data_IF_530003820666
#
_entry.id   IF_530003820666
#
_cell.length_a   1.000
_cell.length_b   1.000
_cell.length_c   1.000
_cell.angle_alpha   90.00
_cell.angle_beta   90.00
_cell.angle_gamma   90.00
#
_symmetry.space_group_name_H-M   'P 1'
#
loop_
_entity.id
_entity.type
_entity.pdbx_description
1 polymer ?
#
# COMPACT_ATOMS: atom_id res chain seq x y z
N UNK A 1 4.36 -5.45 37.06
CA UNK A 1 3.48 -5.49 35.62
C UNK A 1 5.42 -4.88 34.69
N UNK A 2 5.76 -6.51 34.26
CA UNK A 2 6.77 -5.99 32.91
C UNK A 2 6.41 -5.76 32.01
N UNK A 3 7.11 -4.44 31.58
CA UNK A 3 6.84 -3.59 29.90
C UNK A 3 7.82 -4.41 29.06
N UNK A 4 6.55 -5.36 28.04
CA UNK A 4 7.24 -6.19 26.76
C UNK A 4 8.18 -4.95 25.88
N UNK A 5 9.44 -4.60 26.60
CA UNK A 5 10.47 -4.11 25.63
C UNK A 5 11.20 -4.89 24.59
N UNK A 6 10.67 -4.84 23.11
CA UNK A 6 11.39 -5.80 22.40
C UNK A 6 13.01 -6.15 22.40
N UNK A 7 13.70 -4.83 22.49
CA UNK A 7 15.14 -4.87 22.94
C UNK A 7 15.58 -6.12 24.16
N UNK A 8 14.59 -5.64 25.54
CA UNK A 8 15.18 -6.77 26.56
C UNK A 8 14.74 -8.24 26.23
N UNK A 9 13.71 -8.68 25.72
CA UNK A 9 13.22 -9.71 24.74
C UNK A 9 14.30 -10.10 23.80
N UNK A 10 14.70 -9.65 23.22
CA UNK A 10 16.15 -9.58 22.23
C UNK A 10 17.21 -9.86 22.57
N UNK A 11 17.61 -9.02 24.03
CA UNK A 11 18.86 -9.54 24.91
C UNK A 11 18.55 -10.94 25.64
N UNK A 12 17.39 -11.42 26.41
CA UNK A 12 16.63 -12.89 26.62
C UNK A 12 17.06 -13.56 26.10
N UNK A 13 16.92 -13.18 24.68
CA UNK A 13 16.68 -14.69 24.06
C UNK A 13 17.98 -14.73 22.88
N UNK A 14 18.98 -13.87 23.73
CA UNK A 14 20.70 -14.28 23.27
C UNK A 14 21.53 -15.17 24.87
N UNK A 15 20.65 -15.22 25.87
CA UNK A 15 21.31 -16.11 26.41
C UNK A 15 21.53 -15.12 27.71
N UNK A 16 21.48 -13.33 27.83
CA UNK A 16 22.04 -12.61 28.37
C UNK A 16 20.85 -12.79 29.97
N UNK A 17 21.34 -12.50 31.13
CA UNK A 17 20.43 -12.73 32.39
C UNK A 17 19.73 -11.67 32.60
N UNK A 18 18.74 -11.75 33.29
CA UNK A 18 17.29 -10.87 32.98
C UNK A 18 17.69 -9.42 33.48
N UNK A 19 18.77 -9.21 34.66
CA UNK A 19 18.93 -8.32 35.52
C UNK A 19 19.69 -7.07 34.49
N UNK A 20 20.54 -7.63 33.70
CA UNK A 20 21.72 -6.89 32.79
C UNK A 20 20.62 -6.53 31.46
N UNK A 21 19.51 -7.65 31.01
CA UNK A 21 18.70 -7.27 29.89
C UNK A 21 17.64 -6.35 29.89
N UNK A 22 17.62 -5.99 31.30
CA UNK A 22 16.71 -4.80 32.27
C UNK A 22 17.49 -3.54 31.77
N UNK A 23 18.53 -3.51 32.31
CA UNK A 23 19.13 -1.94 32.46
C UNK A 23 19.91 -2.05 31.21
N UNK A 24 20.07 -2.93 30.20
CA UNK A 24 20.63 -2.49 29.38
C UNK A 24 19.82 -1.49 27.83
N UNK A 25 18.38 -2.34 28.64
CA UNK A 25 17.28 -2.02 27.24
C UNK A 25 16.29 -0.51 28.19
N UNK A 26 16.83 -0.24 29.26
CA UNK A 26 16.08 0.82 29.71
C UNK A 26 16.60 2.23 28.79
N UNK A 27 15.62 2.59 28.14
CA UNK A 27 15.73 3.70 27.11
C UNK A 27 16.47 3.53 25.57
N UNK A 28 16.73 2.11 25.39
CA UNK A 28 17.62 2.18 24.36
C UNK A 28 17.03 0.71 23.31
N UNK A 29 17.60 1.48 22.06
CA UNK A 29 16.75 0.39 21.01
C UNK A 29 18.03 -0.63 20.81
N UNK A 30 17.90 -2.00 20.01
CA UNK A 30 19.15 -2.64 19.83
C UNK A 30 19.99 -2.17 19.22
N UNK A 31 19.79 -1.50 18.46
CA UNK A 31 21.08 -0.64 17.32
C UNK A 31 21.88 -0.05 18.05
N UNK A 32 21.70 0.67 19.14
CA UNK A 32 22.00 1.59 20.26
C UNK A 32 22.70 0.34 20.99
N UNK A 33 22.41 -0.60 21.78
CA UNK A 33 22.95 -1.54 22.43
C UNK A 33 24.31 -2.13 21.84
N UNK A 34 24.14 -2.48 20.47
CA UNK A 34 24.81 -2.93 19.75
C UNK A 34 26.50 -1.88 19.27
N UNK A 35 26.05 -0.70 18.85
CA UNK A 35 27.47 0.36 19.53
C UNK A 35 28.22 0.74 20.76
N UNK A 36 27.20 0.34 21.78
CA UNK A 36 28.19 0.36 23.01
C UNK A 36 29.22 -0.35 23.30
N UNK A 37 29.96 0.73 23.91
CA UNK A 37 31.61 -0.12 24.01
C UNK A 37 31.48 -0.97 24.84
N UNK A 38 32.23 -1.62 25.66
CA UNK A 38 32.88 -2.39 27.03
C UNK A 38 32.60 -1.71 28.35
N UNK A 39 33.38 -0.72 28.13
CA UNK A 39 33.49 0.19 29.07
C UNK A 39 31.82 0.88 29.31
N UNK A 40 30.99 1.19 28.37
CA UNK A 40 30.09 1.47 28.57
C UNK A 40 29.15 0.22 29.37
N UNK A 41 28.98 -0.88 29.12
CA UNK A 41 28.50 -1.82 29.48
C UNK A 41 28.67 -2.29 30.61
N UNK A 42 30.10 -2.40 31.17
CA UNK A 42 30.57 -2.13 32.54
C UNK A 42 29.73 -1.34 33.43
N UNK A 43 29.59 -0.06 32.77
CA UNK A 43 28.48 0.84 33.79
C UNK A 43 27.85 0.65 34.51
N UNK A 44 27.25 0.60 33.03
CA UNK A 44 25.11 -0.12 32.94
C UNK A 44 25.30 -1.37 33.57
N UNK A 45 25.76 -2.12 33.47
CA UNK A 45 25.61 -3.00 34.35
C UNK A 45 26.49 -3.33 35.69
N UNK A 46 26.92 -2.61 35.97
CA UNK A 46 28.00 -2.60 37.31
C UNK A 46 29.01 -3.90 37.68
N UNK A 47 29.29 -4.55 36.50
CA UNK A 47 30.43 -5.49 36.44
C UNK A 47 32.06 -5.38 36.25
N UNK A 48 32.18 -6.78 36.43
CA UNK A 48 33.59 -6.12 36.13
C UNK A 48 33.99 -6.76 34.78
N UNK A 49 35.02 -6.42 34.80
CA UNK A 49 35.67 -5.99 33.18
C UNK A 49 35.77 -7.09 32.60
N UNK A 50 36.05 -8.34 32.82
CA UNK A 50 35.80 -9.92 32.18
C UNK A 50 34.68 -10.37 31.90
N UNK A 51 33.33 -9.85 32.70
CA UNK A 51 31.92 -10.15 32.33
C UNK A 51 31.57 -9.07 31.42
N UNK A 52 31.81 -7.75 31.46
CA UNK A 52 31.66 -6.95 30.27
C UNK A 52 31.92 -7.04 29.20
N UNK A 53 33.25 -7.74 29.05
CA UNK A 53 33.95 -8.19 27.81
C UNK A 53 33.12 -9.55 26.87
N UNK A 54 33.12 -10.44 28.16
CA UNK A 54 32.05 -12.09 27.45
C UNK A 54 30.61 -11.65 26.77
N UNK A 55 29.76 -9.86 27.94
CA UNK A 55 28.30 -10.25 26.99
C UNK A 55 28.96 -9.14 25.87
N UNK A 56 30.22 -7.91 25.77
CA UNK A 56 30.31 -6.93 24.58
C UNK A 56 30.82 -8.38 23.80
N UNK A 57 31.13 -9.66 23.62
CA UNK A 57 31.45 -10.50 22.42
C UNK A 57 30.42 -11.12 21.73
N UNK A 58 29.12 -11.61 23.11
CA UNK A 58 27.81 -12.11 22.50
C UNK A 58 26.90 -11.00 21.75
N UNK A 59 27.15 -9.68 22.24
CA UNK A 59 26.12 -9.07 21.55
C UNK A 59 27.02 -8.52 20.36
N UNK A 60 28.32 -8.72 19.69
CA UNK A 60 29.10 -8.47 18.55
C UNK A 60 29.11 -9.56 17.62
N UNK A 61 28.83 -11.07 18.53
CA UNK A 61 28.55 -11.76 17.26
C UNK A 61 27.13 -12.30 16.93
N UNK A 62 26.09 -11.63 17.92
CA UNK A 62 24.88 -11.62 16.93
C UNK A 62 24.73 -10.12 16.06
N UNK A 63 25.26 -9.42 16.30
CA UNK A 63 25.07 -7.98 15.68
C UNK A 63 26.10 -8.32 14.47
N UNK A 64 27.00 -9.02 14.58
CA UNK A 64 27.81 -9.61 13.18
C UNK A 64 27.29 -10.90 12.29
N UNK A 65 26.43 -11.42 13.06
CA UNK A 65 25.90 -12.28 12.15
C UNK A 65 25.01 -11.94 11.16
N UNK A 66 24.67 -10.28 11.19
CA UNK A 66 23.55 -9.84 10.25
C UNK A 66 24.35 -9.11 9.04
N UNK A 67 25.87 -8.93 9.45
CA UNK A 67 27.17 -8.58 8.24
C UNK A 67 28.19 -9.41 8.21
N UNK A 68 28.25 -10.51 8.72
CA UNK A 68 29.19 -11.55 8.05
C UNK A 68 29.06 -12.81 7.22
N UNK A 69 28.11 -12.58 5.90
CA UNK A 69 28.06 -13.67 5.02
C UNK A 69 29.62 -13.02 3.93
N UNK A 70 30.59 -12.26 4.47
CA UNK A 70 32.23 -11.82 3.76
C UNK A 70 33.33 -11.60 4.63
N UNK A 71 33.76 -12.52 4.96
CA UNK A 71 35.02 -12.56 5.52
C UNK A 71 35.48 -13.82 6.17
N UNK A 72 36.21 -15.23 5.19
CA UNK A 72 36.73 -16.21 5.52
C UNK A 72 37.54 -16.66 4.66
N UNK A 73 38.78 -16.64 4.65
CA UNK A 73 39.59 -16.72 3.81
C UNK A 73 39.92 -18.47 3.56
N UNK A 74 39.67 -19.59 2.88
CA UNK A 74 40.81 -20.83 2.48
C UNK A 74 39.86 -21.52 1.50
N UNK A 75 40.37 -22.63 0.30
CA UNK A 75 40.08 -22.85 -0.87
C UNK A 75 39.41 -21.66 -1.54
N UNK A 76 39.76 -21.35 -2.63
CA UNK A 76 40.00 -20.38 -3.76
C UNK A 76 39.29 -21.67 -4.88
N UNK A 77 38.05 -21.58 -4.99
CA UNK A 77 37.21 -22.21 -5.85
C UNK A 77 36.64 -20.55 -6.48
N UNK A 78 37.19 -20.45 -7.08
CA UNK A 78 36.63 -19.07 -8.23
C UNK A 78 35.19 -19.02 -7.87
N UNK A 79 34.57 -18.78 -7.23
CA UNK A 79 32.78 -18.18 -7.79
C UNK A 79 32.70 -17.60 -8.40
N UNK A 80 32.85 -17.40 -9.84
CA UNK A 80 32.60 -15.91 -10.37
C UNK A 80 31.29 -15.48 -10.01
N UNK A 81 31.00 -14.22 -9.62
CA UNK A 81 29.83 -13.52 -9.68
C UNK A 81 28.78 -13.50 -10.49
N UNK A 82 27.89 -14.25 -10.84
CA UNK A 82 27.06 -14.30 -12.09
C UNK A 82 26.15 -13.11 -11.91
N UNK A 83 26.82 -12.13 -13.15
CA UNK A 83 26.32 -10.93 -13.15
C UNK A 83 25.06 -11.32 -12.80
N UNK A 84 24.67 -9.81 -12.36
CA UNK A 84 22.93 -9.54 -12.15
C UNK A 84 22.51 -9.68 -12.97
N UNK A 85 21.38 -11.17 -13.10
CA UNK A 85 20.09 -10.87 -14.84
C UNK A 85 19.86 -9.66 -14.97
N UNK A 86 19.68 -9.13 -16.38
CA UNK A 86 19.32 -7.60 -16.22
C UNK A 86 18.13 -7.89 -16.28
N UNK A 87 16.88 -7.67 -15.31
CA UNK A 87 15.78 -7.22 -15.93
C UNK A 87 14.84 -6.89 -17.00
N UNK A 88 14.72 -8.40 -17.48
CA UNK A 88 13.96 -8.48 -18.75
C UNK A 88 13.08 -7.10 -18.89
N UNK A 89 12.63 -6.07 -19.43
CA UNK A 89 11.55 -5.01 -19.58
C UNK A 89 10.51 -5.96 -20.43
N UNK A 90 9.94 -6.63 -18.70
CA UNK A 90 8.25 -7.93 -19.48
C UNK A 90 7.72 -6.67 -19.98
N UNK A 91 7.56 -6.77 -21.15
CA UNK A 91 6.04 -6.11 -22.01
C UNK A 91 4.81 -6.80 -21.50
N UNK A 92 4.21 -6.19 -20.69
CA UNK A 92 3.07 -7.23 -20.61
C UNK A 92 2.49 -6.99 -22.06
N UNK A 93 1.81 -8.17 -22.54
CA UNK A 93 1.09 -7.97 -24.22
C UNK A 93 -0.17 -7.28 -23.73
N UNK A 94 -0.49 -6.25 -24.55
CA UNK A 94 -1.58 -5.70 -24.62
C UNK A 94 -2.42 -6.89 -24.78
N UNK A 95 -3.45 -6.45 -23.91
CA UNK A 95 -4.77 -7.11 -23.93
C UNK A 95 -5.64 -6.59 -25.17
N UNK A 96 -6.45 -7.58 -25.82
CA UNK A 96 -7.39 -7.83 -26.92
C UNK A 96 -8.40 -6.51 -26.69
N UNK A 97 -8.48 -5.55 -26.96
CA UNK A 97 -10.03 -4.94 -26.98
C UNK A 97 -10.92 -5.56 -27.26
N UNK A 98 -11.66 -5.68 -26.67
CA UNK A 98 -12.75 -6.23 -26.72
C UNK A 98 -14.00 -4.79 -26.96
N UNK A 99 -14.46 -4.52 -27.61
CA UNK A 99 -15.25 -3.76 -28.29
C UNK A 99 -17.00 -3.87 -27.62
N UNK A 100 -17.53 -5.26 -27.55
CA UNK A 100 -18.51 -5.61 -26.74
C UNK A 100 -18.48 -5.03 -25.68
N UNK A 101 -18.00 -5.71 -24.87
CA UNK A 101 -17.79 -5.71 -23.33
C UNK A 101 -17.60 -4.26 -22.50
N UNK A 102 -16.36 -3.32 -23.68
CA UNK A 102 -15.88 -2.20 -23.55
C UNK A 102 -17.31 -1.41 -23.43
N UNK A 103 -18.63 -1.46 -24.47
CA UNK A 103 -20.10 -0.69 -25.23
C UNK A 103 -20.65 -0.99 -24.09
N UNK A 104 -20.64 -2.20 -23.09
CA UNK A 104 -21.61 -2.54 -22.45
C UNK A 104 -20.80 -2.04 -20.36
N UNK A 105 -20.27 -2.08 -20.22
CA UNK A 105 -19.02 -1.14 -19.44
C UNK A 105 -19.95 -0.01 -19.10
N UNK A 106 -20.33 0.86 -20.83
CA UNK A 106 -20.45 2.22 -20.95
C UNK A 106 -22.13 2.33 -20.45
N UNK A 107 -23.19 1.33 -20.65
CA UNK A 107 -24.09 1.50 -20.16
C UNK A 107 -24.19 1.15 -18.78
N UNK A 108 -23.45 0.41 -18.60
CA UNK A 108 -23.45 -0.31 -17.01
C UNK A 108 -23.71 0.89 -15.86
N UNK A 109 -24.67 0.85 -15.06
CA UNK A 109 -25.13 2.27 -14.33
C UNK A 109 -26.54 2.99 -14.78
N UNK A 110 -26.45 2.74 -16.12
CA UNK A 110 -27.26 4.07 -16.89
C UNK A 110 -28.56 3.37 -16.31
N UNK A 111 -29.67 4.60 -16.33
CA UNK A 111 -31.17 4.34 -16.31
C UNK A 111 -31.71 3.97 -17.32
N UNK A 112 -32.43 2.69 -17.56
CA UNK A 112 -32.61 2.27 -18.38
C UNK A 112 -34.38 2.53 -18.22
N UNK A 113 -35.39 3.20 -17.79
CA UNK A 113 -36.56 3.39 -17.47
C UNK A 113 -37.15 4.68 -19.04
N UNK A 114 -38.71 3.93 -19.00
CA UNK A 114 -39.20 5.10 -20.26
C UNK A 114 -39.06 6.57 -19.92
N UNK A 115 -38.53 7.21 -19.01
CA UNK A 115 -38.41 8.65 -19.24
C UNK A 115 -36.58 8.63 -19.83
N UNK A 116 -35.79 7.90 -19.56
CA UNK A 116 -34.27 7.98 -20.28
C UNK A 116 -34.63 8.02 -21.72
N UNK A 117 -35.47 6.78 -22.03
CA UNK A 117 -35.65 6.67 -23.61
C UNK A 117 -36.16 7.90 -24.44
N UNK A 118 -37.20 8.89 -23.58
CA UNK A 118 -38.06 9.83 -24.13
C UNK A 118 -37.50 10.57 -23.70
N UNK A 119 -36.19 10.92 -22.70
CA UNK A 119 -35.27 11.97 -23.13
C UNK A 119 -34.17 11.76 -24.19
N UNK A 120 -33.51 10.49 -24.24
CA UNK A 120 -32.83 10.63 -25.29
C UNK A 120 -33.56 10.68 -26.87
N UNK A 121 -34.29 10.17 -26.99
CA UNK A 121 -35.40 10.91 -28.22
C UNK A 121 -35.55 11.92 -28.63
N UNK A 122 -35.69 13.11 -27.14
CA UNK A 122 -35.73 14.58 -27.67
C UNK A 122 -34.90 15.03 -27.62
N UNK A 123 -33.38 14.55 -27.37
CA UNK A 123 -31.75 14.95 -27.16
C UNK A 123 -31.28 14.57 -28.55
N UNK A 124 -32.35 13.55 -28.99
CA UNK A 124 -31.42 13.33 -30.83
C UNK A 124 -32.19 14.34 -31.82
N UNK A 125 -33.66 14.51 -31.38
CA UNK A 125 -34.21 15.50 -32.31
C UNK A 125 -33.78 17.09 -32.32
N UNK A 126 -33.35 17.61 -30.91
CA UNK A 126 -32.67 18.75 -31.00
C UNK A 126 -31.19 18.69 -31.21
N UNK A 127 -30.89 17.39 -31.49
CA UNK A 127 -29.04 17.61 -31.82
C UNK A 127 -28.45 18.54 -30.63
N UNK A 128 -28.94 18.13 -29.23
CA UNK A 128 -28.40 18.68 -27.98
C UNK A 128 -27.15 17.47 -27.90
N UNK A 129 -25.90 18.21 -27.40
CA UNK A 129 -24.55 17.59 -26.78
C UNK A 129 -24.46 16.45 -25.70
N UNK A 130 -25.84 16.74 -24.84
CA UNK A 130 -25.61 16.53 -23.52
C UNK A 130 -25.46 14.95 -23.98
N UNK A 131 -24.43 14.54 -22.59
CA UNK A 131 -23.77 12.63 -22.28
C UNK A 131 -25.10 12.34 -22.26
N UNK A 132 -25.06 10.94 -22.32
CA UNK A 132 -25.89 9.76 -21.90
C UNK A 132 -26.01 9.74 -20.49
N UNK A 133 -25.22 10.00 -19.65
CA UNK A 133 -25.11 10.20 -18.29
C UNK A 133 -25.70 11.18 -17.33
N UNK A 134 -25.65 12.28 -18.32
CA UNK A 134 -26.22 13.38 -17.85
C UNK A 134 -27.99 12.95 -18.26
N UNK A 135 -28.29 12.84 -19.26
CA UNK A 135 -29.73 11.86 -19.09
C UNK A 135 -30.32 11.02 -18.01
N UNK A 136 -29.38 9.85 -17.67
CA UNK A 136 -29.75 9.19 -16.96
C UNK A 136 -29.92 9.84 -15.57
N UNK A 137 -28.68 11.05 -15.20
CA UNK A 137 -29.33 11.79 -13.86
C UNK A 137 -30.44 12.44 -13.78
N UNK A 138 -30.90 12.68 -14.99
CA UNK A 138 -32.05 13.56 -14.99
C UNK A 138 -33.33 12.43 -15.15
N UNK A 139 -33.15 11.70 -16.08
CA UNK A 139 -34.63 10.65 -15.25
C UNK A 139 -34.52 10.26 -13.87
N UNK A 140 -33.15 9.85 -13.42
CA UNK A 140 -33.38 9.33 -11.98
C UNK A 140 -34.04 10.55 -10.94
N UNK A 141 -33.47 12.14 -11.72
CA UNK A 141 -34.66 12.60 -10.64
C UNK A 141 -35.79 13.17 -11.30
N UNK A 142 -36.21 12.72 -12.35
CA UNK A 142 -37.82 13.08 -12.41
C UNK A 142 -38.17 11.64 -11.85
N UNK A 143 -37.63 10.91 -11.59
CA UNK A 143 -38.47 9.73 -11.16
C UNK A 143 -38.24 9.62 -9.29
N UNK A 144 -37.63 10.41 -9.01
CA UNK A 144 -37.09 10.47 -7.44
C UNK A 144 -38.53 12.00 -7.29
N UNK A 145 -38.63 12.35 -8.19
CA UNK A 145 -40.14 13.44 -8.21
C UNK A 145 -41.27 13.03 -8.42
N UNK A 146 -41.28 11.46 -8.64
CA UNK A 146 -42.47 11.20 -8.88
C UNK A 146 -43.73 11.29 -9.93
N UNK A 147 -42.49 11.87 -10.67
CA UNK A 147 -43.38 11.60 -12.29
C UNK A 147 -42.75 10.26 -13.15
N UNK A 148 -43.86 9.69 -13.75
CA UNK A 148 -43.78 7.90 -14.18
C UNK A 148 -43.70 8.46 -15.31
N UNK A 149 -44.11 9.42 -15.92
CA UNK A 149 -44.09 9.35 -17.30
C UNK A 149 -43.69 11.06 -18.21
N UNK A 150 -43.29 11.09 -18.95
CA UNK A 150 -42.98 12.81 -19.87
C UNK A 150 -43.81 12.38 -21.12
N UNK A 151 -44.30 13.61 -21.19
CA UNK A 151 -44.50 13.89 -22.80
C UNK A 151 -43.81 14.38 -23.71
N UNK A 152 -44.03 14.36 -24.82
CA UNK A 152 -42.70 14.84 -25.82
C UNK A 152 -42.17 16.51 -25.93
N UNK A 153 -43.28 17.48 -25.28
CA UNK A 153 -42.80 18.74 -25.27
C UNK A 153 -42.46 18.95 -23.61
N UNK A 154 -42.50 17.84 -22.73
CA UNK A 154 -42.05 18.36 -21.41
C UNK A 154 -40.56 17.69 -21.73
N UNK A 155 -40.10 16.79 -22.42
CA UNK A 155 -39.02 16.44 -22.88
C UNK A 155 -38.58 17.06 -23.48
N UNK A 156 -38.57 17.83 -24.64
CA UNK A 156 -37.80 19.10 -25.07
C UNK A 156 -37.76 20.06 -24.18
N UNK A 157 -38.70 20.75 -23.13
CA UNK A 157 -38.53 21.65 -22.64
C UNK A 157 -37.22 21.53 -21.75
N UNK A 158 -37.23 19.96 -20.95
CA UNK A 158 -36.11 19.93 -20.20
C UNK A 158 -34.57 20.07 -20.74
N UNK A 159 -34.70 18.90 -22.11
CA UNK A 159 -33.27 19.45 -22.72
C UNK A 159 -33.10 20.74 -23.04
N UNK A 160 -33.68 21.73 -23.02
CA UNK A 160 -33.34 23.09 -23.52
C UNK A 160 -33.19 23.47 -22.44
N UNK A 161 -33.85 23.60 -21.47
CA UNK A 161 -32.96 23.85 -20.01
C UNK A 161 -31.67 23.31 -19.28
N UNK A 162 -32.11 22.17 -19.93
CA UNK A 162 -30.35 21.67 -19.41
C UNK A 162 -29.26 22.26 -20.55
N UNK A 163 -29.27 22.38 -21.67
CA UNK A 163 -28.53 22.77 -22.76
C UNK A 163 -27.71 24.19 -22.52
N UNK A 164 -28.92 24.98 -22.15
CA UNK A 164 -28.61 26.42 -21.67
C UNK A 164 -27.81 26.38 -19.83
N UNK A 165 -28.01 25.47 -19.24
CA UNK A 165 -27.34 26.00 -18.11
C UNK A 165 -26.50 25.53 -18.21
N UNK A 166 -25.73 24.15 -19.04
CA UNK A 166 -24.65 23.68 -19.37
C UNK A 166 -23.60 24.42 -19.96
#
# INVERSE_FOLDING_TARGET
>A
MVVKSATKKKLMDMGIPEDYAHNLADGRKWDDVKILSQGEIAKICGLSSDEADKLSQVIQKFGKRTRASSASTTSTTVVRRRAAKRRVKVQQELEQFDPEMKMKQLIEGLNSSSIFTALSNAAEKEGSTLSKRVLSNLADEIERRGRQKLTAKQALSIIQGADTAA
#
